data_IF_489034789044
#
_entry.id   IF_489034789044
#
_cell.length_a   1.000
_cell.length_b   1.000
_cell.length_c   1.000
_cell.angle_alpha   90.00
_cell.angle_beta   90.00
_cell.angle_gamma   90.00
#
_symmetry.space_group_name_H-M   'P 1'
#
loop_
_entity.id
_entity.type
_entity.pdbx_description
1 polymer ?
#
# COMPACT_ATOMS: atom_id res chain seq x y z
N UNK A 1 30.48 14.14 3.99
CA UNK A 1 29.03 15.26 3.87
C UNK A 1 28.15 14.23 3.27
N UNK A 2 27.06 13.90 2.90
CA UNK A 2 26.32 13.15 2.30
C UNK A 2 26.35 13.49 1.01
N UNK A 3 26.61 12.77 -0.19
CA UNK A 3 26.24 12.74 -1.41
C UNK A 3 24.63 13.07 -1.95
N UNK A 4 24.85 13.13 -3.07
CA UNK A 4 23.23 13.96 -3.68
C UNK A 4 22.73 12.54 -4.14
N UNK A 5 22.85 11.25 -4.22
CA UNK A 5 22.29 10.17 -4.14
C UNK A 5 21.57 10.03 -2.37
N UNK A 6 22.55 9.90 -1.27
CA UNK A 6 22.34 10.14 0.03
C UNK A 6 21.37 10.59 0.43
N UNK A 7 21.47 11.65 -0.20
CA UNK A 7 20.26 12.63 0.40
C UNK A 7 18.86 12.29 -0.37
N UNK A 8 19.09 12.21 -1.59
CA UNK A 8 18.10 11.78 -2.62
C UNK A 8 17.03 10.50 -1.66
N UNK A 9 18.02 9.67 -1.00
CA UNK A 9 17.43 8.17 -0.78
C UNK A 9 16.81 8.52 1.04
N UNK A 10 17.74 9.24 1.72
CA UNK A 10 17.04 10.12 3.17
C UNK A 10 15.80 10.48 3.38
N UNK A 11 15.71 11.44 2.16
CA UNK A 11 14.43 12.63 1.89
C UNK A 11 13.50 11.41 1.31
N UNK A 12 13.74 10.86 0.55
CA UNK A 12 12.69 9.43 -0.22
C UNK A 12 12.10 8.53 1.17
N UNK A 13 13.00 8.26 1.93
CA UNK A 13 12.70 7.73 3.55
C UNK A 13 11.29 8.07 4.44
N UNK A 14 12.07 9.52 4.30
CA UNK A 14 11.37 10.55 5.22
C UNK A 14 9.47 10.56 4.47
N UNK A 15 9.98 10.83 3.40
CA UNK A 15 9.09 10.91 2.73
C UNK A 15 8.15 9.93 2.75
N UNK A 16 8.25 8.85 2.43
CA UNK A 16 7.85 7.21 2.86
C UNK A 16 7.20 7.43 3.85
N UNK A 17 7.40 7.97 4.63
CA UNK A 17 6.87 7.85 6.34
C UNK A 17 5.82 8.42 6.28
N UNK A 18 5.72 9.76 6.17
CA UNK A 18 4.97 10.71 5.69
C UNK A 18 3.35 10.16 5.04
N UNK A 19 3.98 9.64 3.43
CA UNK A 19 3.21 9.24 2.95
C UNK A 19 2.46 7.78 3.45
N UNK A 20 2.71 6.90 4.57
CA UNK A 20 2.37 5.85 5.21
C UNK A 20 1.28 6.69 6.07
N UNK A 21 1.97 7.68 6.99
CA UNK A 21 1.28 8.29 8.06
C UNK A 21 -0.48 9.06 7.42
N UNK A 22 -0.03 9.75 6.45
CA UNK A 22 -1.17 10.56 5.66
C UNK A 22 -2.23 9.51 5.00
N UNK A 23 -1.56 8.36 4.43
CA UNK A 23 -2.65 7.48 3.55
C UNK A 23 -3.65 6.85 5.13
N UNK A 24 -3.14 6.58 5.71
CA UNK A 24 -3.61 6.27 7.34
C UNK A 24 -4.69 7.05 7.58
N UNK A 25 -4.27 8.88 7.66
CA UNK A 25 -5.42 10.10 7.49
C UNK A 25 -6.67 9.99 6.75
N UNK A 26 -6.14 9.55 5.62
CA UNK A 26 -7.00 9.52 4.24
C UNK A 26 -7.97 8.45 4.74
N UNK A 27 -7.53 7.30 4.72
CA UNK A 27 -8.28 6.08 5.10
C UNK A 27 -9.06 5.91 6.04
N UNK A 28 -8.96 6.46 7.13
CA UNK A 28 -9.75 6.84 8.21
C UNK A 28 -10.54 7.72 8.12
N UNK A 29 -10.58 8.92 7.08
CA UNK A 29 -11.54 9.55 6.56
C UNK A 29 -12.55 9.05 5.94
N UNK A 30 -12.20 8.12 5.03
CA UNK A 30 -13.13 7.60 4.23
C UNK A 30 -13.65 6.06 4.99
N UNK A 31 -13.50 6.04 5.82
CA UNK A 31 -13.99 4.87 6.76
C UNK A 31 -15.07 5.66 7.48
N UNK A 32 -14.69 6.68 8.07
CA UNK A 32 -15.57 7.93 8.57
C UNK A 32 -16.84 8.36 7.59
N UNK A 33 -16.52 8.28 6.50
CA UNK A 33 -18.01 9.28 5.62
C UNK A 33 -19.12 7.49 5.43
N UNK A 34 -18.04 6.50 5.28
CA UNK A 34 -19.43 5.11 5.44
C UNK A 34 -19.91 4.95 6.80
N UNK A 35 -19.28 5.62 7.67
CA UNK A 35 -19.73 5.04 9.22
C UNK A 35 -21.28 5.81 9.79
N UNK A 36 -20.67 7.43 9.02
CA UNK A 36 -21.80 8.31 9.04
C UNK A 36 -23.16 7.98 8.13
N UNK A 37 -22.73 7.41 7.09
CA UNK A 37 -23.97 7.23 6.08
C UNK A 37 -24.63 5.48 6.56
N UNK A 38 -23.83 5.27 7.17
CA UNK A 38 -24.07 3.53 7.95
C UNK A 38 -25.54 3.86 9.12
N UNK A 39 -25.37 4.72 9.46
CA UNK A 39 -26.21 5.01 10.95
C UNK A 39 -27.69 5.27 9.89
N UNK A 40 -27.49 5.99 9.21
CA UNK A 40 -28.97 6.68 8.34
C UNK A 40 -29.00 5.51 7.47
N UNK A 41 -28.66 4.62 6.87
CA UNK A 41 -28.78 3.24 6.35
C UNK A 41 -29.54 2.25 7.04
N UNK A 42 -28.96 2.49 8.12
CA UNK A 42 -29.22 1.38 9.22
C UNK A 42 -30.94 1.42 9.95
N UNK A 43 -31.14 3.15 10.44
CA UNK A 43 -32.48 3.26 10.21
C UNK A 43 -33.49 3.57 8.99
N UNK A 44 -33.48 3.48 8.28
CA UNK A 44 -34.22 3.41 6.87
C UNK A 44 -34.56 1.87 6.86
N UNK A 45 -33.08 1.15 6.93
CA UNK A 45 -33.41 -0.05 7.24
C UNK A 45 -34.86 -0.98 8.09
N UNK A 46 -34.37 -0.84 9.17
CA UNK A 46 -35.71 -0.49 10.10
C UNK A 46 -36.88 -0.48 9.91
N UNK A 47 -37.19 1.20 9.24
CA UNK A 47 -38.19 1.36 8.63
C UNK A 47 -39.16 0.72 7.85
N UNK A 48 -38.21 0.10 6.67
CA UNK A 48 -38.13 -0.48 5.92
C UNK A 48 -38.78 -2.22 6.49
N UNK A 49 -38.21 -2.66 7.37
CA UNK A 49 -38.52 -4.00 8.05
C UNK A 49 -40.17 -3.39 8.63
N UNK A 50 -39.75 -2.85 9.25
CA UNK A 50 -40.95 -2.85 10.32
C UNK A 50 -42.67 -2.51 9.30
N UNK A 51 -42.41 -2.43 8.23
CA UNK A 51 -43.70 -2.19 6.95
C UNK A 51 -43.66 -3.62 6.55
N UNK A 52 -43.49 -3.79 7.21
CA UNK A 52 -43.69 -5.55 6.14
C UNK A 52 -44.67 -6.61 7.49
N UNK A 53 -45.49 -6.94 6.88
CA UNK A 53 -46.59 -7.85 7.41
C UNK A 53 -45.63 -9.10 8.18
N UNK A 54 -45.25 -9.55 8.95
CA UNK A 54 -44.78 -10.85 10.10
C UNK A 54 -44.96 -12.03 9.16
N UNK A 55 -46.15 -12.33 8.60
CA UNK A 55 -47.12 -13.63 7.97
C UNK A 55 -46.41 -13.89 6.49
N UNK A 56 -45.62 -12.92 5.79
CA UNK A 56 -45.49 -12.77 4.67
C UNK A 56 -44.19 -12.45 3.88
N UNK A 57 -42.91 -13.23 4.65
CA UNK A 57 -41.61 -13.11 3.61
C UNK A 57 -41.46 -13.81 2.25
N UNK A 58 -41.38 -12.23 1.47
CA UNK A 58 -41.28 -13.20 -0.13
C UNK A 58 -39.99 -12.69 -0.77
N UNK A 59 -39.11 -13.26 -1.52
CA UNK A 59 -38.13 -12.46 -2.49
C UNK A 59 -38.22 -11.17 -2.84
N UNK A 60 -39.80 -11.29 -3.50
CA UNK A 60 -40.68 -9.86 -3.96
C UNK A 60 -40.00 -8.49 -3.47
N UNK A 61 -41.11 -9.00 -1.87
CA UNK A 61 -41.03 -7.90 -0.81
C UNK A 61 -39.66 -7.74 -0.39
N UNK A 62 -38.46 -8.76 -0.08
CA UNK A 62 -37.07 -8.43 0.41
C UNK A 62 -36.22 -7.56 -1.04
N UNK A 63 -36.37 -7.54 -2.16
CA UNK A 63 -36.01 -6.35 -2.97
C UNK A 63 -36.97 -5.00 -2.79
N UNK A 64 -38.00 -5.27 -2.62
CA UNK A 64 -38.91 -3.81 -2.84
C UNK A 64 -38.23 -3.27 -1.26
N UNK A 65 -38.08 -3.66 -0.53
CA UNK A 65 -37.34 -3.09 0.77
C UNK A 65 -35.83 -2.90 0.70
N UNK A 66 -35.23 -3.34 0.23
CA UNK A 66 -33.74 -3.04 -0.34
C UNK A 66 -33.68 -1.88 -1.38
N UNK A 67 -34.61 -1.24 -2.17
CA UNK A 67 -34.49 -0.62 -3.46
C UNK A 67 -33.93 0.77 -2.08
N UNK A 68 -34.49 1.77 -1.24
CA UNK A 68 -33.95 3.12 -0.77
C UNK A 68 -33.01 2.31 -0.06
N UNK A 69 -32.68 1.33 0.41
CA UNK A 69 -31.66 1.00 1.00
C UNK A 69 -30.35 0.75 0.21
N UNK A 70 -30.44 0.37 -1.19
CA UNK A 70 -29.79 0.54 -2.44
C UNK A 70 -28.87 1.84 -2.62
N UNK A 71 -30.03 2.83 -2.94
CA UNK A 71 -29.92 4.25 -3.12
C UNK A 71 -28.92 4.58 -1.57
N UNK A 72 -29.15 5.13 -1.01
CA UNK A 72 -28.20 5.06 0.54
C UNK A 72 -27.33 4.65 0.21
N UNK A 73 -26.73 3.40 -0.04
CA UNK A 73 -25.60 2.81 0.00
C UNK A 73 -24.83 2.91 -1.02
N UNK A 74 -25.05 3.53 -2.45
CA UNK A 74 -24.41 3.95 -3.87
C UNK A 74 -23.76 5.17 -3.06
N UNK A 75 -25.00 5.89 -2.70
CA UNK A 75 -24.94 7.68 -2.52
C UNK A 75 -23.49 7.69 -1.22
N UNK A 76 -23.56 6.52 -0.26
CA UNK A 76 -22.50 6.54 0.56
C UNK A 76 -20.95 6.08 0.18
N UNK A 77 -20.87 5.77 -0.71
CA UNK A 77 -20.00 5.22 -1.74
C UNK A 77 -19.39 6.34 -2.54
N UNK A 78 -20.27 7.24 -3.13
CA UNK A 78 -20.13 8.15 -3.96
C UNK A 78 -19.39 9.16 -3.40
N UNK A 79 -20.01 9.37 -2.05
CA UNK A 79 -19.34 10.44 -1.37
C UNK A 79 -18.16 10.35 -0.84
N UNK A 80 -17.86 8.74 -0.18
CA UNK A 80 -16.50 7.86 -0.12
C UNK A 80 -15.44 8.40 -1.02
N UNK A 81 -15.70 8.10 -2.38
CA UNK A 81 -15.30 8.33 -3.71
C UNK A 81 -15.00 9.67 -3.75
N UNK A 82 -15.88 10.69 -4.14
CA UNK A 82 -15.24 11.80 -4.16
C UNK A 82 -14.70 12.55 -2.92
N UNK A 83 -14.90 12.27 -1.80
CA UNK A 83 -13.86 13.17 -0.24
C UNK A 83 -12.37 12.02 -1.05
N UNK A 84 -12.27 10.97 -1.05
CA UNK A 84 -11.08 10.19 -1.69
C UNK A 84 -10.70 11.23 -2.59
N UNK A 85 -11.03 11.55 -4.23
CA UNK A 85 -10.64 11.97 -5.27
C UNK A 85 -9.83 13.66 -4.82
N UNK A 86 -10.58 14.24 -4.34
CA UNK A 86 -10.24 15.49 -3.53
C UNK A 86 -9.07 15.20 -3.08
N UNK A 87 -8.59 14.47 -1.53
CA UNK A 87 -7.31 14.25 -1.31
C UNK A 87 -6.71 13.55 -2.49
N UNK A 88 -6.66 13.06 -2.95
CA UNK A 88 -5.63 13.01 -4.05
C UNK A 88 -5.20 13.99 -4.74
N UNK A 89 -6.30 14.84 -5.34
CA UNK A 89 -5.91 16.17 -5.87
C UNK A 89 -5.27 16.95 -5.04
N UNK A 90 -5.38 17.24 -3.87
CA UNK A 90 -4.37 18.03 -3.04
C UNK A 90 -3.05 17.14 -2.73
N UNK A 91 -3.05 15.83 -2.73
CA UNK A 91 -1.53 14.94 -2.87
C UNK A 91 -1.00 15.29 -4.39
N UNK A 92 -1.26 15.53 -5.00
CA UNK A 92 -0.97 15.30 -6.16
C UNK A 92 -0.15 17.02 -6.31
N UNK A 93 -1.01 17.90 -6.07
CA UNK A 93 0.19 19.56 -5.53
C UNK A 93 1.13 19.22 -4.69
N UNK A 94 0.84 18.56 -3.81
CA UNK A 94 1.71 18.32 -2.45
C UNK A 94 2.70 17.67 -3.61
N UNK A 95 2.75 16.41 -3.68
CA UNK A 95 4.00 15.38 -4.70
C UNK A 95 4.65 16.18 -6.03
N UNK A 96 3.97 16.57 -6.86
CA UNK A 96 4.53 18.13 -7.51
C UNK A 96 5.66 18.84 -7.21
N UNK A 97 5.56 19.54 -6.27
CA UNK A 97 6.32 20.42 -5.51
C UNK A 97 7.36 19.64 -4.47
N UNK A 98 6.97 18.65 -4.15
CA UNK A 98 7.71 17.79 -3.30
C UNK A 98 9.04 16.86 -3.88
N UNK A 99 8.47 16.46 -5.05
CA UNK A 99 9.54 16.43 -6.01
C UNK A 99 11.06 17.08 -6.98
N UNK A 100 10.11 18.62 -6.79
CA UNK A 100 11.06 19.27 -7.61
C UNK A 100 11.95 19.82 -6.30
N UNK A 101 11.46 20.05 -5.12
CA UNK A 101 12.15 20.66 -3.94
C UNK A 101 12.98 19.75 -3.67
N UNK A 102 12.91 18.67 -3.52
CA UNK A 102 13.89 17.34 -3.10
C UNK A 102 15.22 17.41 -3.58
N UNK A 103 15.01 17.55 -5.44
CA UNK A 103 16.12 17.54 -6.22
C UNK A 103 17.09 18.58 -5.99
N UNK A 104 16.15 19.94 -5.87
CA UNK A 104 17.05 20.87 -5.90
C UNK A 104 17.60 20.95 -4.46
N UNK A 105 17.15 20.28 -3.51
CA UNK A 105 17.98 20.00 -2.08
C UNK A 105 19.06 19.38 -2.25
N UNK A 106 18.94 18.16 -3.03
CA UNK A 106 19.86 17.66 -3.22
C UNK A 106 21.04 17.68 -3.93
N UNK A 107 20.63 18.45 -5.59
CA UNK A 107 21.79 18.26 -6.34
C UNK A 107 22.90 19.80 -6.30
N UNK A 108 23.88 19.51 -6.51
CA UNK A 108 24.33 20.92 -6.37
C UNK A 108 24.36 22.07 -7.42
N UNK A 109 24.13 23.61 -6.94
CA UNK A 109 23.57 24.58 -7.77
C UNK A 109 24.39 24.07 -9.21
N UNK A 110 25.85 23.96 -9.31
CA UNK A 110 26.67 23.92 -10.17
C UNK A 110 25.96 22.73 -11.23
N UNK A 111 25.37 21.81 -11.14
CA UNK A 111 24.99 20.93 -11.81
C UNK A 111 23.72 21.31 -12.37
N UNK A 112 22.83 22.05 -11.24
CA UNK A 112 21.37 22.68 -11.48
C UNK A 112 21.72 23.85 -12.72
N UNK A 113 22.44 24.55 -12.75
CA UNK A 113 22.88 25.44 -13.87
C UNK A 113 23.24 24.95 -14.83
N UNK A 114 23.64 23.97 -15.11
CA UNK A 114 23.95 23.05 -16.68
C UNK A 114 22.53 21.99 -16.89
N UNK A 115 21.88 21.76 -15.97
CA UNK A 115 20.77 20.87 -16.00
C UNK A 115 19.71 21.62 -15.47
N UNK A 116 18.82 22.25 -15.55
CA UNK A 116 17.62 23.17 -14.79
C UNK A 116 16.85 21.62 -14.96
N UNK A 117 16.03 21.76 -13.42
CA UNK A 117 15.06 20.55 -13.83
C UNK A 117 13.82 20.83 -14.26
N UNK A 118 13.01 20.16 -14.79
CA UNK A 118 11.52 20.36 -15.44
C UNK A 118 10.76 20.28 -13.75
N UNK A 119 9.75 20.97 -13.67
CA UNK A 119 8.46 20.55 -13.09
C UNK A 119 7.50 19.99 -13.70
N UNK A 120 6.43 19.35 -12.72
CA UNK A 120 5.54 18.57 -13.31
C UNK A 120 4.24 19.15 -13.01
N UNK A 121 2.91 18.97 -13.82
CA UNK A 121 1.82 19.58 -13.67
C UNK A 121 1.26 18.56 -12.98
N UNK A 122 0.38 19.46 -11.62
CA UNK A 122 -0.27 18.21 -10.26
C UNK A 122 -1.41 18.03 -11.20
N UNK A 123 -2.47 18.59 -12.35
CA UNK A 123 -3.61 18.18 -13.16
C UNK A 123 -2.76 16.95 -13.90
N UNK A 124 -1.60 17.15 -14.47
CA UNK A 124 -1.61 15.93 -15.02
C UNK A 124 -0.77 14.87 -14.12
N UNK A 125 -0.41 14.83 -13.31
CA UNK A 125 -0.08 13.94 -12.79
C UNK A 125 -1.41 13.43 -11.67
N UNK A 126 -2.54 13.90 -11.29
CA UNK A 126 -3.68 13.43 -11.18
C UNK A 126 -4.45 12.60 -12.00
N UNK A 127 -4.56 13.36 -13.13
CA UNK A 127 -5.24 12.31 -14.24
C UNK A 127 -4.28 11.07 -14.66
N UNK A 128 -2.97 11.32 -14.68
CA UNK A 128 -2.21 9.68 -15.30
C UNK A 128 -2.34 8.73 -14.07
N UNK A 129 -2.48 8.99 -12.70
CA UNK A 129 -2.76 8.37 -11.68
C UNK A 129 -4.25 7.92 -12.00
N UNK A 130 -4.92 8.37 -12.09
CA UNK A 130 -6.46 7.96 -12.12
C UNK A 130 -7.02 7.14 -13.39
N UNK A 131 -6.39 7.68 -14.34
CA UNK A 131 -6.35 6.82 -15.59
C UNK A 131 -5.35 5.22 -15.33
N UNK A 132 -4.58 5.11 -14.82
CA UNK A 132 -3.62 3.70 -14.90
C UNK A 132 -4.09 3.18 -13.60
N UNK A 133 -4.52 1.70 -13.99
CA UNK A 133 -5.07 0.57 -13.10
C UNK A 133 -3.99 0.70 -11.83
N UNK A 134 -4.49 -0.10 -10.54
CA UNK A 134 -3.52 -0.50 -9.60
C UNK A 134 -4.42 -1.24 -9.29
N UNK A 135 -3.32 -2.62 -8.91
CA UNK A 135 -3.72 -4.26 -8.56
C UNK A 135 -5.11 -4.64 -9.53
N UNK A 136 -5.11 -4.06 -10.65
CA UNK A 136 -5.93 -4.58 -11.55
C UNK A 136 -7.69 -3.82 -12.16
N UNK A 137 -7.31 -2.92 -11.33
CA UNK A 137 -8.49 -1.72 -11.42
C UNK A 137 -8.27 -0.69 -11.51
N UNK A 138 -9.31 0.72 -12.33
CA UNK A 138 -9.34 1.61 -11.78
C UNK A 138 -10.36 1.77 -10.21
N UNK A 139 -9.60 3.25 -10.37
CA UNK A 139 -10.05 3.96 -8.51
C UNK A 139 -11.71 4.21 -8.62
N UNK A 140 -12.43 4.25 -9.90
CA UNK A 140 -13.78 3.86 -9.81
C UNK A 140 -14.56 2.73 -9.77
N UNK A 141 -13.22 1.68 -10.62
CA UNK A 141 -13.84 0.44 -10.66
C UNK A 141 -13.71 -0.23 -8.96
N UNK A 142 -12.80 -0.32 -8.55
CA UNK A 142 -12.84 -0.51 -6.54
C UNK A 142 -14.24 -0.02 -6.17
N UNK A 143 -14.31 2.20 -6.47
CA UNK A 143 -15.32 2.09 -5.66
C UNK A 143 -16.53 1.64 -6.02
N UNK A 144 -17.13 1.13 -7.42
CA UNK A 144 -18.59 0.22 -7.56
C UNK A 144 -18.18 -1.42 -6.92
N UNK A 145 -17.23 -1.76 -7.34
CA UNK A 145 -16.88 -3.42 -6.37
C UNK A 145 -17.06 -3.35 -4.67
N UNK A 146 -16.89 -1.99 -4.01
CA UNK A 146 -17.04 -1.41 -3.24
C UNK A 146 -19.00 -1.45 -2.61
N UNK A 147 -19.13 -0.59 -3.62
CA UNK A 147 -20.57 -0.62 -3.44
C UNK A 147 -21.52 -2.16 -3.53
N UNK A 148 -21.10 -2.81 -4.83
CA UNK A 148 -21.53 -4.12 -4.69
C UNK A 148 -21.17 -4.79 -3.62
N UNK A 149 -20.40 -4.83 -2.98
CA UNK A 149 -20.03 -6.13 -1.83
C UNK A 149 -20.72 -5.21 -0.57
N UNK A 150 -20.96 -4.19 -0.03
CA UNK A 150 -21.77 -4.11 0.76
C UNK A 150 -22.88 -4.16 0.61
N UNK A 151 -23.86 -4.30 -0.67
CA UNK A 151 -24.86 -4.12 -0.57
C UNK A 151 -25.40 -5.79 -0.85
N UNK A 152 -24.22 -6.52 -1.20
CA UNK A 152 -24.27 -8.23 -1.15
C UNK A 152 -24.34 -8.73 0.19
N UNK A 153 -23.59 -7.88 1.26
CA UNK A 153 -23.78 -8.26 2.57
C UNK A 153 -24.79 -7.78 3.78
N UNK A 154 -25.53 -6.39 2.99
CA UNK A 154 -26.78 -5.97 3.44
C UNK A 154 -28.14 -7.11 3.60
N UNK A 155 -28.11 -7.08 2.18
CA UNK A 155 -28.69 -8.23 1.58
C UNK A 155 -29.17 -9.74 2.24
N UNK A 156 -27.73 -10.09 2.42
CA UNK A 156 -27.43 -10.95 2.76
C UNK A 156 -27.60 -11.68 4.33
N UNK A 157 -27.15 -10.58 5.26
CA UNK A 157 -27.40 -10.53 6.76
C UNK A 157 -28.97 -10.67 6.78
N UNK A 158 -30.28 -9.66 6.37
CA UNK A 158 -31.03 -9.48 6.16
C UNK A 158 -31.95 -10.74 5.94
N UNK A 159 -31.61 -11.05 4.61
CA UNK A 159 -32.04 -12.56 4.30
C UNK A 159 -32.02 -13.69 5.39
N UNK A 160 -30.50 -13.60 6.28
CA UNK A 160 -30.37 -14.54 6.98
C UNK A 160 -31.15 -14.44 8.51
N UNK A 161 -31.06 -13.10 8.74
CA UNK A 161 -31.90 -12.60 10.28
C UNK A 161 -33.28 -13.12 9.91
N UNK A 162 -34.07 -12.70 8.51
CA UNK A 162 -35.09 -13.60 8.69
C UNK A 162 -35.73 -14.83 8.62
N UNK A 163 -34.35 -15.56 8.19
CA UNK A 163 -34.78 -17.03 8.17
C UNK A 163 -34.13 -17.60 9.91
N UNK A 164 -33.38 -16.92 10.33
CA UNK A 164 -33.35 -17.25 11.80
C UNK A 164 -34.63 -16.91 12.83
N UNK A 165 -35.68 -15.99 12.73
CA UNK A 165 -36.53 -15.23 13.03
C UNK A 165 -35.67 -14.33 13.83
N UNK A 166 -34.46 -13.65 13.53
CA UNK A 166 -34.12 -12.24 14.20
C UNK A 166 -35.69 -11.09 14.57
N UNK A 167 -35.61 -10.50 15.90
CA UNK A 167 -35.87 -8.89 15.06
C UNK A 167 -35.12 -8.19 14.29
N UNK A 168 -35.48 -7.28 14.16
CA UNK A 168 -35.64 -6.15 12.73
C UNK A 168 -34.61 -5.17 13.54
N UNK A 169 -34.22 -5.12 15.10
CA UNK A 169 -33.22 -4.58 15.98
C UNK A 169 -32.09 -5.31 15.55
N UNK A 170 -32.35 -6.67 15.61
CA UNK A 170 -31.23 -7.83 15.45
C UNK A 170 -30.67 -7.63 14.34
N UNK A 171 -31.55 -7.94 13.05
CA UNK A 171 -31.16 -7.83 11.88
C UNK A 171 -30.20 -6.39 11.88
N UNK A 172 -30.98 -5.50 12.29
CA UNK A 172 -30.02 -4.15 11.89
C UNK A 172 -28.72 -4.03 12.61
N UNK A 173 -28.46 -4.73 13.35
CA UNK A 173 -27.19 -4.70 14.80
C UNK A 173 -26.14 -5.69 13.90
N UNK A 174 -26.54 -7.14 12.98
CA UNK A 174 -25.72 -7.88 12.74
C UNK A 174 -25.12 -6.79 11.35
N UNK A 175 -26.19 -6.00 10.82
CA UNK A 175 -25.95 -5.21 9.72
C UNK A 175 -24.57 -4.35 10.00
N UNK A 176 -24.77 -3.59 11.36
CA UNK A 176 -24.13 -2.22 11.61
C UNK A 176 -22.98 -2.67 12.25
N UNK A 177 -23.47 -3.31 12.85
CA UNK A 177 -22.44 -4.23 14.59
C UNK A 177 -22.66 -2.98 15.78
N UNK A 178 -22.18 -3.39 16.55
CA UNK A 178 -22.41 -2.37 18.05
C UNK A 178 -21.54 -1.42 18.25
N UNK A 179 -21.97 -0.29 19.00
CA UNK A 179 -21.29 0.99 18.93
C UNK A 179 -20.43 0.52 20.07
N UNK A 180 -20.12 -0.13 21.22
CA UNK A 180 -19.56 -0.09 22.33
C UNK A 180 -17.91 -1.54 21.76
N UNK A 181 -18.54 -1.52 20.80
CA UNK A 181 -17.55 -2.50 19.96
C UNK A 181 -16.57 -1.65 18.84
N UNK A 182 -17.08 -0.48 18.73
CA UNK A 182 -16.70 0.49 17.47
C UNK A 182 -17.10 -0.13 16.08
N UNK A 183 -18.42 -0.90 16.09
CA UNK A 183 -19.32 -1.50 15.03
C UNK A 183 -17.86 -2.47 14.51
N UNK A 184 -16.86 -3.32 14.74
CA UNK A 184 -16.51 -4.19 14.79
C UNK A 184 -16.70 -5.56 14.07
N UNK A 185 -17.59 -5.65 14.53
CA UNK A 185 -19.14 -6.87 14.22
C UNK A 185 -19.89 -7.26 13.53
N UNK A 186 -19.88 -5.83 12.71
CA UNK A 186 -21.34 -5.94 11.49
C UNK A 186 -21.09 -6.06 10.34
N UNK A 187 -21.65 -6.53 9.56
CA UNK A 187 -21.12 -7.18 8.07
C UNK A 187 -20.52 -6.40 7.49
N UNK A 188 -20.67 -4.55 7.78
CA UNK A 188 -20.03 -3.57 6.92
C UNK A 188 -18.74 -3.42 7.24
N UNK A 189 -18.01 -4.16 8.27
CA UNK A 189 -16.95 -4.02 8.93
C UNK A 189 -16.06 -4.31 7.69
N UNK A 190 -16.09 -5.56 6.98
CA UNK A 190 -14.96 -5.94 5.82
C UNK A 190 -14.60 -4.92 5.17
N UNK A 191 -15.95 -4.43 4.51
CA UNK A 191 -16.38 -3.23 3.37
C UNK A 191 -15.53 -1.97 3.64
N UNK A 192 -15.92 -1.27 5.32
CA UNK A 192 -14.46 -0.12 5.65
C UNK A 192 -13.42 -0.34 5.74
N UNK A 193 -13.21 -2.27 5.95
CA UNK A 193 -11.47 -2.29 6.44
C UNK A 193 -11.02 -2.08 4.31
N UNK A 194 -12.08 -2.48 3.65
CA UNK A 194 -11.61 -2.48 2.18
C UNK A 194 -11.79 -1.23 1.37
N UNK A 195 -12.55 0.02 1.80
CA UNK A 195 -12.36 1.34 1.75
C UNK A 195 -11.00 1.62 2.19
N UNK A 196 -10.42 1.65 3.59
CA UNK A 196 -9.77 1.82 4.29
C UNK A 196 -7.81 1.53 3.26
N UNK A 197 -8.27 -0.54 2.67
CA UNK A 197 -7.48 -0.23 1.85
C UNK A 197 -7.17 0.23 0.61
N UNK A 198 -7.97 0.78 0.20
CA UNK A 198 -8.06 1.23 -1.32
C UNK A 198 -7.44 2.50 -1.32
N UNK A 199 -8.23 3.17 -0.18
CA UNK A 199 -7.62 4.41 0.03
C UNK A 199 -5.96 4.88 0.31
N UNK A 200 -5.20 3.93 1.50
CA UNK A 200 -3.76 3.91 0.98
C UNK A 200 -3.09 3.39 -0.32
N UNK A 201 -3.92 2.44 -0.93
CA UNK A 201 -3.08 1.86 -2.45
C UNK A 201 -3.46 3.03 -3.01
N UNK A 202 -4.49 3.55 -3.11
CA UNK A 202 -4.67 4.76 -4.32
C UNK A 202 -3.71 6.32 -3.60
N UNK A 203 -3.29 6.60 -2.74
CA UNK A 203 -2.53 7.65 -2.22
C UNK A 203 -1.11 6.76 -2.48
N UNK A 204 -0.83 5.56 -2.28
CA UNK A 204 0.77 5.11 -2.72
C UNK A 204 0.80 5.20 -4.18
N UNK A 205 -0.25 4.77 -4.83
CA UNK A 205 -0.16 4.78 -6.56
C UNK A 205 -0.33 5.84 -6.70
N UNK A 206 -0.51 7.39 -6.98
CA UNK A 206 -0.44 8.52 -6.94
C UNK A 206 0.87 9.36 -6.36
N UNK A 207 1.26 9.05 -5.45
CA UNK A 207 2.80 9.24 -4.72
C UNK A 207 3.68 8.34 -5.78
N UNK A 208 3.64 7.57 -6.43
CA UNK A 208 4.12 6.44 -7.02
C UNK A 208 4.53 6.83 -8.34
N UNK A 209 3.31 7.81 -8.75
CA UNK A 209 3.12 8.29 -10.12
C UNK A 209 3.71 9.67 -10.61
N UNK A 210 3.51 10.55 -9.15
CA UNK A 210 3.97 11.99 -9.24
C UNK A 210 6.03 11.36 -9.39
N UNK A 211 6.06 10.73 -8.97
CA UNK A 211 7.87 10.25 -8.89
C UNK A 211 8.13 10.17 -10.29
N UNK A 212 7.48 9.11 -10.62
CA UNK A 212 7.76 8.25 -11.85
C UNK A 212 7.66 9.75 -12.73
N UNK A 213 6.51 10.62 -13.03
CA UNK A 213 6.37 11.50 -13.94
C UNK A 213 7.32 12.31 -13.77
N UNK A 214 7.92 13.18 -12.93
CA UNK A 214 9.45 14.21 -12.36
C UNK A 214 10.76 13.29 -12.88
N UNK A 215 10.61 12.27 -12.83
CA UNK A 215 11.29 11.17 -13.57
C UNK A 215 11.60 10.87 -15.06
N UNK A 216 10.34 11.17 -15.49
CA UNK A 216 10.71 11.00 -16.87
C UNK A 216 10.63 12.06 -17.43
N UNK A 217 10.15 13.50 -16.50
CA UNK A 217 11.06 14.96 -17.17
C UNK A 217 11.94 15.63 -17.04
N UNK A 218 13.06 14.35 -16.06
CA UNK A 218 14.44 14.53 -16.00
C UNK A 218 15.47 13.36 -15.89
N UNK A 219 14.90 12.90 -17.29
CA UNK A 219 15.58 11.38 -17.42
C UNK A 219 17.29 12.21 -18.09
N UNK A 220 17.42 13.08 -18.36
CA UNK A 220 19.06 13.21 -18.71
C UNK A 220 19.77 13.57 -17.70
N UNK A 221 19.60 13.36 -16.46
CA UNK A 221 20.25 13.66 -15.05
C UNK A 221 20.05 12.79 -14.49
N UNK A 222 19.26 11.60 -14.50
CA UNK A 222 19.54 9.89 -14.11
C UNK A 222 19.79 8.95 -14.78
N UNK A 223 20.35 8.12 -14.16
CA UNK A 223 20.79 6.82 -14.43
C UNK A 223 20.04 5.60 -14.37
N UNK A 224 19.24 5.51 -13.29
CA UNK A 224 18.12 4.32 -12.82
C UNK A 224 17.65 4.89 -11.78
N UNK A 225 17.46 3.68 -10.96
CA UNK A 225 16.40 4.10 -9.65
C UNK A 225 16.77 2.69 -8.77
N UNK A 226 16.65 2.65 -7.24
CA UNK A 226 17.20 2.18 -6.53
C UNK A 226 15.81 1.65 -5.42
N UNK A 227 14.90 0.48 -5.28
CA UNK A 227 14.22 0.11 -4.36
C UNK A 227 14.02 0.47 -2.64
N UNK A 228 13.55 0.61 -2.27
CA UNK A 228 13.72 1.00 -0.73
C UNK A 228 12.05 0.60 0.39
N UNK A 229 12.79 -1.02 0.31
CA UNK A 229 11.77 -1.05 1.55
C UNK A 229 11.05 -0.89 2.91
N UNK A 230 10.22 -0.67 3.63
CA UNK A 230 10.32 -0.40 5.10
C UNK A 230 10.30 -1.44 5.67
N UNK A 231 11.54 -0.98 6.76
CA UNK A 231 12.23 -1.91 7.60
C UNK A 231 11.56 -2.39 8.54
N UNK A 232 10.33 -3.42 8.77
CA UNK A 232 9.65 -3.72 9.56
C UNK A 232 8.97 -5.31 9.39
N UNK A 233 7.92 -5.72 10.17
CA UNK A 233 8.02 -6.98 9.98
C UNK A 233 6.56 -6.52 9.73
N UNK A 234 5.77 -5.88 8.66
CA UNK A 234 4.60 -6.02 8.07
C UNK A 234 4.77 -6.17 6.40
N UNK A 235 6.23 -5.70 5.78
CA UNK A 235 7.14 -5.49 5.11
C UNK A 235 6.68 -7.10 3.69
N UNK A 236 6.26 -6.82 2.94
CA UNK A 236 5.77 -8.14 2.51
C UNK A 236 6.84 -8.65 1.73
N UNK A 237 6.95 -9.87 1.06
CA UNK A 237 8.26 -11.18 0.78
C UNK A 237 8.67 -10.53 -0.68
N UNK A 238 7.71 -10.17 -1.07
CA UNK A 238 7.56 -9.03 -2.54
C UNK A 238 8.55 -7.91 -2.36
N UNK A 239 8.25 -6.95 -1.69
CA UNK A 239 8.92 -5.98 -1.28
C UNK A 239 10.17 -6.25 -0.52
N UNK A 240 10.80 -7.26 0.47
CA UNK A 240 11.77 -7.86 1.10
C UNK A 240 12.63 -8.13 -0.08
N UNK A 241 12.61 -9.08 -1.04
CA UNK A 241 13.53 -9.22 -1.68
C UNK A 241 14.13 -8.22 -2.68
N UNK A 242 13.35 -7.48 -2.95
CA UNK A 242 13.62 -5.68 -3.50
C UNK A 242 14.35 -4.69 -2.54
N UNK A 243 14.35 -5.09 -1.70
CA UNK A 243 15.14 -3.91 -0.94
C UNK A 243 16.80 -3.56 -1.69
N UNK A 244 16.45 -2.30 -1.78
CA UNK A 244 18.28 -2.11 -2.13
C UNK A 244 18.21 -2.85 -3.51
N UNK A 245 17.71 -3.17 -4.25
CA UNK A 245 17.63 -3.79 -6.02
C UNK A 245 17.86 -2.78 -6.80
N UNK A 246 18.36 -2.34 -7.53
CA UNK A 246 18.78 -1.31 -8.48
C UNK A 246 18.24 -1.39 -9.93
N UNK A 247 17.64 -0.87 -10.51
CA UNK A 247 17.20 -0.93 -11.97
C UNK A 247 16.63 0.34 -12.51
N UNK A 248 16.90 -0.18 -14.20
CA UNK A 248 16.74 1.08 -15.09
C UNK A 248 15.52 1.69 -14.95
N UNK A 249 15.75 2.89 -15.82
CA UNK A 249 14.40 4.16 -15.57
C UNK A 249 13.08 2.79 -16.43
N UNK A 250 13.71 2.48 -17.21
CA UNK A 250 12.59 1.27 -18.19
C UNK A 250 12.57 0.09 -17.13
N UNK A 251 12.39 -0.14 -15.90
CA UNK A 251 12.30 -1.35 -15.10
C UNK A 251 13.09 -2.69 -15.34
N UNK A 252 14.32 -2.30 -15.70
CA UNK A 252 14.92 -3.53 -16.16
C UNK A 252 15.98 -3.41 -15.03
N UNK A 253 15.87 -5.06 -14.34
CA UNK A 253 16.82 -5.51 -13.14
C UNK A 253 18.32 -4.89 -13.69
N UNK A 254 19.24 -4.58 -12.45
CA UNK A 254 20.90 -4.14 -12.66
C UNK A 254 21.47 -5.09 -11.88
N UNK A 255 22.42 -6.09 -12.22
CA UNK A 255 23.27 -6.79 -11.19
C UNK A 255 22.45 -7.73 -10.60
N UNK A 256 21.46 -7.96 -11.10
CA UNK A 256 20.18 -9.22 -10.38
C UNK A 256 18.82 -9.69 -11.37
N UNK A 257 18.33 -10.74 -11.36
CA UNK A 257 17.54 -11.00 -11.97
C UNK A 257 16.02 -10.94 -11.43
N UNK A 258 15.40 -10.19 -10.57
CA UNK A 258 14.33 -10.10 -9.61
C UNK A 258 13.63 -8.73 -10.28
N UNK A 259 12.35 -8.96 -11.48
CA UNK A 259 11.68 -8.25 -11.63
C UNK A 259 10.89 -7.26 -10.73
N UNK A 260 10.85 -5.79 -11.61
CA UNK A 260 10.29 -4.80 -11.21
C UNK A 260 8.85 -4.74 -10.63
N UNK A 261 8.07 -5.46 -11.37
CA UNK A 261 6.28 -5.81 -11.35
C UNK A 261 5.89 -4.37 -11.50
N UNK A 262 5.23 -4.16 -10.89
CA UNK A 262 4.35 -2.78 -10.61
C UNK A 262 4.87 -1.50 -10.13
N UNK A 263 5.89 -1.88 -9.71
CA UNK A 263 6.85 -0.97 -8.54
C UNK A 263 6.68 -0.96 -7.21
N UNK A 264 7.45 0.12 -6.67
CA UNK A 264 6.81 0.02 -4.75
C UNK A 264 5.98 1.59 -5.07
N UNK A 265 5.18 1.14 -3.77
CA UNK A 265 3.71 1.70 -3.34
C UNK A 265 2.57 1.41 -4.17
N UNK A 266 2.09 0.56 -5.16
CA UNK A 266 1.45 -0.06 -5.61
C UNK A 266 1.56 -1.29 -6.17
N UNK A 267 2.82 -2.39 -5.59
CA UNK A 267 2.92 -4.04 -5.69
C UNK A 267 1.90 -4.77 -5.51
N UNK A 268 1.47 -4.52 -3.84
CA UNK A 268 0.29 -4.92 -3.24
C UNK A 268 -0.69 -4.08 -2.75
N UNK A 269 -1.97 -4.33 -2.07
CA UNK A 269 -2.39 -3.14 -1.25
C UNK A 269 -2.01 -2.82 -0.35
N UNK A 270 -1.70 -1.55 0.34
CA UNK A 270 -1.02 -1.01 1.47
C UNK A 270 0.70 -1.14 1.46
N UNK A 271 0.70 -1.14 0.21
CA UNK A 271 2.51 -1.34 0.12
C UNK A 271 3.12 0.06 0.48
N UNK A 272 4.09 -0.04 1.17
CA UNK A 272 4.98 1.64 1.88
C UNK A 272 6.33 1.46 1.04
N UNK A 273 6.57 0.57 0.41
CA UNK A 273 8.10 0.96 -0.23
C UNK A 273 7.94 2.09 -0.91
N UNK A 274 9.21 2.84 -1.30
CA UNK A 274 9.33 3.68 -2.11
C UNK A 274 10.21 3.47 -3.10
N UNK A 275 10.80 3.92 -4.03
CA UNK A 275 12.34 4.14 -4.80
C UNK A 275 12.85 5.37 -4.73
N UNK A 276 14.20 5.79 -4.73
CA UNK A 276 14.58 6.45 -5.24
C UNK A 276 15.42 6.49 -6.11
N UNK A 277 16.07 8.07 -6.90
CA UNK A 277 16.42 7.69 -7.95
C UNK A 277 17.75 7.67 -7.62
N UNK A 278 18.58 7.67 -8.91
CA UNK A 278 20.31 7.26 -9.09
C UNK A 278 20.76 8.17 -10.01
N UNK A 279 21.03 9.71 -9.63
CA UNK A 279 22.05 9.86 -10.46
C UNK A 279 23.26 9.76 -11.52
N UNK A 280 23.40 10.19 -12.30
CA UNK A 280 24.64 9.96 -13.64
C UNK A 280 25.62 10.81 -12.93
N UNK A 281 26.67 10.10 -12.96
CA UNK A 281 28.35 10.60 -12.32
C UNK A 281 28.50 11.60 -12.67
N UNK A 282 29.23 12.39 -12.00
CA UNK A 282 29.81 13.88 -12.10
C UNK A 282 30.86 13.74 -13.61
N UNK A 283 31.25 12.56 -14.07
CA UNK A 283 32.06 12.70 -15.60
C UNK A 283 30.58 12.69 -16.44
N UNK A 284 29.55 11.68 -15.85
CA UNK A 284 28.17 11.51 -17.02
C UNK A 284 27.86 12.41 -17.29
N UNK A 285 27.69 13.44 -16.39
CA UNK A 285 27.21 15.29 -16.34
C UNK A 285 28.15 16.10 -16.63
N UNK A 286 29.22 16.10 -17.35
CA UNK A 286 30.04 16.78 -17.55
C UNK A 286 30.48 17.67 -16.44
N UNK A 287 31.39 17.19 -15.33
CA UNK A 287 31.31 17.96 -13.84
C UNK A 287 31.87 17.39 -13.08
N UNK A 288 33.25 17.99 -13.05
CA UNK A 288 34.41 17.87 -11.36
C UNK A 288 33.88 18.34 -10.14
N UNK A 289 33.30 17.07 -9.48
CA UNK A 289 33.25 17.18 -8.06
C UNK A 289 33.56 15.99 -7.31
N UNK A 290 33.67 16.31 -6.02
CA UNK A 290 34.12 15.27 -5.10
C UNK A 290 33.31 14.77 -4.11
N UNK A 291 33.72 13.21 -3.93
CA UNK A 291 32.81 12.28 -3.24
C UNK A 291 32.71 12.51 -1.54
N UNK A 292 31.42 12.08 -1.23
CA UNK A 292 30.71 12.46 0.10
C UNK A 292 29.84 11.36 0.82
N UNK A 293 30.55 11.07 2.53
CA UNK A 293 30.09 10.34 2.66
C UNK A 293 28.57 10.05 4.03
N UNK A 294 28.33 8.81 4.37
CA UNK A 294 27.81 8.06 5.46
C UNK A 294 26.03 9.02 5.85
N UNK A 295 25.53 8.47 5.88
CA UNK A 295 23.49 8.66 5.79
C UNK A 295 22.98 7.33 6.89
N UNK A 296 21.56 7.64 7.41
CA UNK A 296 21.00 7.08 8.17
C UNK A 296 19.64 6.33 7.59
N UNK A 297 19.07 5.21 8.02
CA UNK A 297 17.79 4.86 7.09
C UNK A 297 17.35 4.10 8.56
N UNK A 298 15.75 4.84 8.72
CA UNK A 298 14.71 4.21 9.38
C UNK A 298 13.96 3.01 9.74
N UNK A 299 14.10 2.27 10.59
CA UNK A 299 13.67 1.04 10.94
C UNK A 299 13.05 1.27 12.10
N UNK A 300 11.48 -0.15 11.85
CA UNK A 300 10.87 -0.16 13.79
C UNK A 300 11.68 -0.11 14.58
N UNK A 301 13.00 -0.26 14.87
CA UNK A 301 13.79 -0.37 15.89
C UNK A 301 14.70 1.00 16.10
N UNK A 302 14.02 1.87 15.18
CA UNK A 302 14.92 3.49 15.11
C UNK A 302 15.65 3.38 14.01
N UNK A 303 16.80 3.91 14.10
CA UNK A 303 17.49 4.78 13.05
C UNK A 303 18.71 3.35 12.85
N UNK A 304 18.95 2.99 11.54
CA UNK A 304 20.26 2.57 11.13
C UNK A 304 21.13 2.92 10.18
N UNK A 305 21.91 2.47 9.93
CA UNK A 305 22.88 2.82 8.47
C UNK A 305 22.45 2.69 7.63
N UNK A 306 22.61 4.13 6.45
CA UNK A 306 22.02 3.60 5.69
C UNK A 306 21.94 2.25 3.90
N UNK A 307 23.09 1.98 4.09
CA UNK A 307 23.20 1.14 3.89
C UNK A 307 23.06 -0.36 4.24
N UNK A 308 22.16 -0.63 5.46
CA UNK A 308 21.28 -1.45 6.10
C UNK A 308 20.38 -1.85 4.94
N UNK A 309 20.55 -3.23 4.15
CA UNK A 309 19.24 -3.98 3.50
C UNK A 309 18.17 -4.81 4.60
N UNK A 310 16.82 -4.91 4.10
CA UNK A 310 16.25 -5.71 4.87
C UNK A 310 16.27 -6.95 5.37
N UNK A 311 17.59 -7.68 4.94
CA UNK A 311 18.33 -8.83 5.44
C UNK A 311 18.64 -8.27 6.74
N UNK A 312 20.33 -7.82 5.94
CA UNK A 312 20.90 -7.17 7.06
C UNK A 312 20.19 -6.79 8.50
N UNK A 313 19.11 -6.05 8.48
CA UNK A 313 17.94 -5.59 9.91
C UNK A 313 17.33 -7.12 10.04
N UNK A 314 16.67 -7.49 9.17
CA UNK A 314 16.13 -8.98 9.89
C UNK A 314 16.77 -9.87 10.73
N UNK A 315 18.11 -10.01 9.84
CA UNK A 315 19.51 -11.35 10.82
C UNK A 315 19.89 -10.62 12.17
N UNK A 316 19.31 -9.16 12.29
CA UNK A 316 19.51 -8.54 13.83
C UNK A 316 18.36 -8.58 14.38
N UNK A 317 17.32 -9.40 13.77
CA UNK A 317 16.35 -9.09 14.80
C UNK A 317 16.12 -10.50 16.23
N UNK A 318 15.27 -10.59 16.89
CA UNK A 318 15.10 -11.55 17.90
C UNK A 318 14.36 -13.27 17.50
N UNK A 319 14.47 -14.50 17.77
CA UNK A 319 14.21 -14.88 17.07
C UNK A 319 12.38 -15.09 17.09
N UNK A 320 12.18 -14.41 18.08
CA UNK A 320 10.53 -14.32 18.28
C UNK A 320 9.80 -13.07 17.13
N UNK A 321 10.66 -12.27 16.74
CA UNK A 321 10.28 -11.93 15.87
C UNK A 321 10.51 -12.21 14.06
N UNK A 322 11.92 -12.53 14.30
CA UNK A 322 11.74 -13.59 13.11
C UNK A 322 11.20 -14.69 12.51
N UNK A 323 10.81 -15.46 13.94
CA UNK A 323 9.38 -16.28 13.31
C UNK A 323 8.18 -15.64 13.24
N UNK A 324 7.92 -14.69 13.89
CA UNK A 324 6.72 -13.25 13.56
C UNK A 324 6.63 -13.26 11.95
N UNK A 325 7.92 -12.67 11.09
CA UNK A 325 8.21 -12.60 9.99
C UNK A 325 8.37 -13.81 8.73
N UNK A 326 8.89 -14.81 9.18
CA UNK A 326 8.94 -15.63 8.14
C UNK A 326 8.52 -16.91 8.46
N UNK A 327 7.78 -17.26 9.37
CA UNK A 327 7.19 -18.11 10.30
C UNK A 327 8.34 -19.38 11.10
N UNK A 328 8.22 -20.11 12.14
CA UNK A 328 8.52 -20.53 12.92
C UNK A 328 9.67 -21.51 11.82
N UNK A 329 9.29 -22.37 11.05
CA UNK A 329 9.85 -23.63 10.79
C UNK A 329 11.35 -22.06 10.25
N UNK A 330 11.36 -21.45 9.02
CA UNK A 330 12.37 -20.69 8.23
C UNK A 330 13.12 -20.01 9.55
N UNK A 331 12.46 -19.54 10.81
CA UNK A 331 13.16 -19.20 11.22
C UNK A 331 14.07 -19.97 12.24
N UNK A 332 13.46 -21.49 12.11
CA UNK A 332 14.65 -22.28 12.40
C UNK A 332 15.67 -22.42 11.75
N UNK A 333 15.19 -22.97 10.27
CA UNK A 333 16.35 -23.01 9.31
C UNK A 333 17.24 -22.01 9.12
N UNK A 334 17.02 -20.77 9.08
CA UNK A 334 18.28 -19.37 9.63
C UNK A 334 18.95 -20.24 10.78
N UNK A 335 18.41 -20.35 12.00
CA UNK A 335 18.96 -20.18 13.72
C UNK A 335 19.72 -21.62 13.31
N UNK A 336 19.22 -23.03 13.19
CA UNK A 336 19.78 -23.93 13.35
C UNK A 336 20.35 -24.83 12.48
N UNK A 337 19.76 -24.73 10.79
CA UNK A 337 19.97 -24.81 9.32
C UNK A 337 20.94 -24.15 8.66
N UNK A 338 21.48 -23.07 9.12
CA UNK A 338 22.25 -22.41 8.47
C UNK A 338 22.17 -21.45 7.26
N UNK A 339 20.65 -21.54 6.94
CA UNK A 339 20.10 -20.75 6.19
C UNK A 339 20.07 -19.12 5.92
N UNK A 340 20.39 -18.46 4.42
CA UNK A 340 20.20 -17.31 4.98
C UNK A 340 18.45 -16.96 4.42
N UNK A 341 18.36 -15.89 4.75
CA UNK A 341 17.21 -15.07 4.43
C UNK A 341 16.85 -14.93 2.91
N UNK A 342 17.79 -15.03 2.14
CA UNK A 342 17.97 -14.91 0.68
C UNK A 342 17.89 -16.60 -0.26
N UNK A 343 18.25 -17.53 1.11
CA UNK A 343 17.81 -18.94 0.41
C UNK A 343 16.31 -19.19 -0.07
N UNK A 344 15.49 -18.74 0.82
CA UNK A 344 14.17 -18.90 0.52
C UNK A 344 13.31 -18.24 -0.51
N UNK A 345 14.38 -17.30 -1.37
CA UNK A 345 13.79 -17.05 -2.86
C UNK A 345 14.87 -17.80 -3.55
N UNK A 346 13.99 -18.01 -5.30
CA UNK A 346 14.40 -18.14 -6.17
C UNK A 346 15.47 -17.05 -7.21
N UNK A 347 16.21 -17.04 -8.15
CA UNK A 347 16.47 -15.96 -8.92
C UNK A 347 15.88 -15.17 -9.29
N UNK A 348 14.58 -15.47 -9.49
CA UNK A 348 13.24 -14.48 -9.80
C UNK A 348 12.90 -13.86 -8.41
N UNK A 349 13.15 -14.05 -7.27
CA UNK A 349 12.91 -13.37 -6.10
C UNK A 349 10.84 -14.14 -5.71
N UNK A 350 11.11 -14.99 -6.41
CA UNK A 350 10.01 -15.80 -5.99
C UNK A 350 10.21 -16.86 -4.76
N UNK A 351 9.07 -16.74 -3.76
CA UNK A 351 9.27 -16.96 -2.47
C UNK A 351 8.77 -18.55 -2.74
N UNK A 352 9.90 -19.60 -1.86
CA UNK A 352 9.92 -21.03 -2.23
C UNK A 352 9.22 -21.54 -1.30
N UNK A 353 8.54 -22.51 -1.42
CA UNK A 353 7.69 -23.57 -0.42
C UNK A 353 8.55 -24.15 0.41
N UNK A 354 8.20 -24.96 1.18
CA UNK A 354 9.17 -25.72 2.32
C UNK A 354 9.48 -27.25 1.94
N UNK A 355 8.93 -27.51 0.85
CA UNK A 355 9.06 -28.32 -0.25
C UNK A 355 10.07 -28.25 -1.04
N UNK A 356 10.07 -27.22 -1.56
CA UNK A 356 10.91 -26.72 -2.27
C UNK A 356 12.38 -26.42 -1.72
N UNK A 357 12.82 -25.61 -0.30
CA UNK A 357 13.40 -25.42 0.18
C UNK A 357 14.23 -26.51 0.46
N UNK A 358 13.14 -27.90 1.13
CA UNK A 358 13.96 -29.18 1.63
C UNK A 358 14.39 -30.00 0.41
N UNK A 359 14.38 -29.31 -1.08
CA UNK A 359 14.37 -30.12 -2.01
C UNK A 359 16.18 -29.61 -2.09
N UNK A 360 16.31 -28.39 -1.88
CA UNK A 360 17.33 -27.70 -2.49
C UNK A 360 18.44 -27.64 -1.14
N UNK A 361 18.19 -28.27 0.35
CA UNK A 361 18.46 -28.32 1.17
C UNK A 361 18.53 -29.15 2.11
N UNK A 362 18.18 -30.77 2.10
CA UNK A 362 17.88 -31.41 3.06
C UNK A 362 18.41 -31.33 4.13
N UNK A 363 19.78 -30.94 4.52
CA UNK A 363 20.82 -31.22 5.44
C UNK A 363 20.31 -29.92 6.26
N UNK A 364 20.10 -29.04 6.13
CA UNK A 364 19.40 -27.18 6.67
C UNK A 364 18.28 -27.80 7.60
N UNK A 365 17.05 -28.98 6.89
CA UNK A 365 16.42 -29.18 7.50
C UNK A 365 16.68 -30.40 8.49
N UNK A 366 17.22 -31.22 8.44
CA UNK A 366 17.81 -32.21 9.55
C UNK A 366 18.17 -31.18 10.61
N UNK A 367 18.92 -30.53 10.51
CA UNK A 367 19.94 -29.55 11.25
C UNK A 367 19.00 -28.53 12.31
N UNK A 368 17.71 -28.26 11.54
CA UNK A 368 16.96 -27.05 12.03
C UNK A 368 15.70 -28.33 12.96
N UNK A 369 15.75 -29.45 12.57
CA UNK A 369 14.75 -30.66 13.17
C UNK A 369 13.49 -29.80 13.11
N UNK A 370 13.21 -30.00 11.77
CA UNK A 370 12.03 -29.60 11.03
C UNK A 370 11.29 -29.93 9.70
#
# INVERSE_FOLDING_TARGET
>A
MATANDKLQDESIAHAIWIARYSTSVANRMIKILNDSDAELTARLLVAMDSLDADSFTVSRLEALLVSVRALNREAVQSMYAGLSDELQQLAQHEAGFQLSLFQFAIPDDVLSLHPLVGISPDAVYATAMAQPFQGRLLSEWADNLEADRMARISNTVRQGFLLGDTHEQIARKVRGHANRGYQDGALQMSRTNAGSIAKTAVGHLASTARKSFADANDDILKGKQWLSTLDNRTSKDCRIRDRLKYTLDNKPIGHNVPYLQGPGKIHFCCRSVETYILKSSDELGIAVGQISDSSRASMDGQVPSDTDYQGWFSRQSFTRQSQIVGVTRARLIRDGGMSPDDFYNDKGEWLTLDQLRNRDAQAFKDARV
#
